data_IF_758869629456
#
_entry.id   IF_758869629456
#
_cell.length_a   1.000
_cell.length_b   1.000
_cell.length_c   1.000
_cell.angle_alpha   90.00
_cell.angle_beta   90.00
_cell.angle_gamma   90.00
#
_symmetry.space_group_name_H-M   'P 1'
#
loop_
_entity.id
_entity.type
_entity.pdbx_description
1 polymer ?
#
# COMPACT_ATOMS: atom_id res chain seq x y z
N UNK A 1 15.25 -4.29 -3.15
CA UNK A 1 15.45 -4.09 -4.18
C UNK A 1 15.36 -2.21 -4.46
N UNK A 2 15.92 -2.03 -4.88
CA UNK A 2 16.16 -0.19 -5.64
C UNK A 2 16.68 0.22 -6.74
N UNK A 3 15.62 0.51 -7.79
CA UNK A 3 16.11 1.00 -9.15
C UNK A 3 15.95 2.72 -9.26
N UNK A 4 16.96 3.23 -9.85
CA UNK A 4 17.35 4.64 -9.75
C UNK A 4 17.25 5.11 -11.09
N UNK A 5 17.24 6.55 -11.52
CA UNK A 5 16.58 6.73 -12.22
C UNK A 5 15.20 6.40 -13.45
N UNK A 6 14.52 5.90 -12.61
CA UNK A 6 13.30 5.67 -13.00
C UNK A 6 11.92 6.73 -13.74
N UNK A 7 12.49 8.42 -12.81
CA UNK A 7 12.38 9.38 -13.09
C UNK A 7 13.24 10.52 -13.28
N UNK A 8 13.19 11.25 -14.29
CA UNK A 8 13.30 12.89 -14.05
C UNK A 8 13.13 13.29 -12.79
N UNK A 9 14.47 14.39 -12.02
CA UNK A 9 13.83 15.47 -11.49
C UNK A 9 12.33 16.37 -11.89
N UNK A 10 12.37 16.79 -13.36
CA UNK A 10 11.31 17.41 -13.50
C UNK A 10 9.59 16.78 -13.57
N UNK A 11 10.06 15.39 -14.46
CA UNK A 11 8.48 14.70 -13.54
C UNK A 11 8.33 14.58 -12.25
N UNK A 12 9.46 14.35 -11.61
CA UNK A 12 8.87 14.50 -9.80
C UNK A 12 8.58 15.45 -9.39
N UNK A 13 9.04 16.59 -9.63
CA UNK A 13 8.62 17.92 -9.32
C UNK A 13 6.67 17.81 -10.07
N UNK A 14 5.98 17.43 -11.29
CA UNK A 14 4.91 17.68 -11.62
C UNK A 14 4.17 17.02 -10.71
N UNK A 15 4.67 15.71 -10.81
CA UNK A 15 3.90 14.66 -9.78
C UNK A 15 4.16 15.07 -8.74
N UNK A 16 4.56 15.67 -7.59
CA UNK A 16 4.26 16.35 -6.35
C UNK A 16 3.40 17.18 -6.41
N UNK A 17 3.57 18.50 -7.26
CA UNK A 17 2.39 19.80 -7.44
C UNK A 17 0.89 19.09 -7.80
N UNK A 18 1.06 17.79 -8.27
CA UNK A 18 -0.53 16.93 -8.88
C UNK A 18 -1.00 16.63 -7.23
N UNK A 19 0.04 15.84 -6.68
CA UNK A 19 0.09 15.56 -5.20
C UNK A 19 -0.56 15.96 -4.29
N UNK A 20 -0.18 17.59 -4.41
CA UNK A 20 -0.01 18.76 -3.36
C UNK A 20 -1.43 19.21 -3.64
N UNK A 21 -2.09 19.39 -4.82
CA UNK A 21 -3.74 19.68 -5.43
C UNK A 21 -4.90 19.01 -4.89
N UNK A 22 -4.19 17.40 -4.51
CA UNK A 22 -5.29 16.49 -3.78
C UNK A 22 -4.79 16.44 -2.40
N UNK A 23 -3.58 17.16 -1.56
CA UNK A 23 -3.57 16.95 0.01
C UNK A 23 -4.74 17.21 0.39
N UNK A 24 -5.83 18.16 0.46
CA UNK A 24 -6.65 18.34 1.27
C UNK A 24 -7.94 17.25 1.03
N UNK A 25 -7.76 16.25 0.13
CA UNK A 25 -8.53 15.20 -0.12
C UNK A 25 -8.17 14.13 0.84
N UNK A 26 -6.60 13.53 1.18
CA UNK A 26 -6.58 12.96 2.42
C UNK A 26 -6.38 13.44 4.10
N UNK A 27 -7.52 14.96 4.02
CA UNK A 27 -7.32 15.29 6.11
C UNK A 27 -8.60 14.46 6.23
N UNK A 28 -8.22 13.81 7.12
CA UNK A 28 -9.54 12.83 8.25
C UNK A 28 -9.94 14.62 9.09
N UNK A 29 -11.29 14.45 9.21
CA UNK A 29 -11.99 15.70 10.28
C UNK A 29 -11.18 15.86 11.58
N UNK A 30 -10.34 14.98 12.12
CA UNK A 30 -9.73 15.44 13.26
C UNK A 30 -8.10 15.73 12.85
N UNK A 31 -7.55 15.61 11.78
CA UNK A 31 -6.00 16.33 11.04
C UNK A 31 -6.13 17.58 10.14
N UNK A 32 -6.16 19.03 10.87
CA UNK A 32 -5.53 19.98 10.01
C UNK A 32 -4.50 19.96 9.78
N UNK A 33 -3.87 20.37 8.07
CA UNK A 33 -2.72 20.79 7.55
C UNK A 33 -2.27 22.25 8.00
N UNK A 34 -0.64 22.11 8.28
CA UNK A 34 -0.01 21.29 7.94
C UNK A 34 -0.03 20.78 9.44
N UNK A 35 -0.69 20.60 9.92
CA UNK A 35 0.09 19.60 11.39
C UNK A 35 0.73 18.18 11.17
N UNK A 36 1.49 17.93 12.08
CA UNK A 36 2.46 16.99 12.47
C UNK A 36 1.35 15.63 12.28
N UNK A 37 1.62 14.75 11.03
CA UNK A 37 0.72 13.59 10.78
C UNK A 37 1.18 12.82 9.59
N UNK A 38 0.13 11.92 9.22
CA UNK A 38 0.63 11.21 7.97
C UNK A 38 -1.01 11.05 7.49
N UNK A 39 -1.06 11.83 6.28
CA UNK A 39 -1.90 11.64 5.41
C UNK A 39 -2.34 10.82 4.15
N UNK A 40 -2.89 9.95 4.09
CA UNK A 40 -3.22 9.11 2.83
C UNK A 40 -4.13 9.74 1.82
N UNK A 41 -4.34 9.72 0.32
CA UNK A 41 -4.96 10.12 -0.75
C UNK A 41 -5.05 8.80 -1.06
N UNK A 42 -5.93 8.03 -1.54
CA UNK A 42 -6.75 7.36 -1.59
C UNK A 42 -6.89 6.49 -3.33
N UNK A 43 -6.85 5.58 -3.45
CA UNK A 43 -5.98 5.58 -5.17
C UNK A 43 -7.20 5.46 -6.11
N UNK A 44 -8.50 5.31 -5.76
CA UNK A 44 -9.53 5.97 -7.01
C UNK A 44 -9.28 7.50 -7.87
N UNK A 45 -8.77 8.26 -6.51
CA UNK A 45 -8.97 9.71 -6.83
C UNK A 45 -7.54 9.89 -7.43
N UNK A 46 -6.41 9.18 -7.25
CA UNK A 46 -5.09 9.09 -8.12
C UNK A 46 -5.45 8.54 -9.30
N UNK A 47 -5.93 7.64 -9.22
CA UNK A 47 -5.43 6.82 -10.74
C UNK A 47 -6.79 7.48 -12.03
N UNK A 48 -6.95 8.61 -11.79
CA UNK A 48 -7.86 9.24 -12.47
C UNK A 48 -7.47 10.40 -13.31
N UNK A 49 -5.83 10.83 -12.44
CA UNK A 49 -5.13 11.42 -13.15
C UNK A 49 -3.57 11.49 -13.97
N UNK A 50 -4.28 11.79 -15.50
CA UNK A 50 -3.00 10.85 -16.13
C UNK A 50 -1.53 10.98 -16.41
N UNK A 51 -1.02 11.98 -15.24
CA UNK A 51 0.07 11.96 -14.80
C UNK A 51 0.40 10.94 -13.67
N UNK A 52 -0.17 10.43 -12.91
CA UNK A 52 -0.27 9.72 -11.65
C UNK A 52 -0.43 8.21 -12.35
N UNK A 53 -1.37 7.76 -13.04
CA UNK A 53 -1.74 7.15 -13.94
C UNK A 53 -0.70 5.77 -14.54
N UNK A 54 0.44 7.07 -15.48
CA UNK A 54 1.60 6.55 -16.11
C UNK A 54 2.45 6.18 -15.47
N UNK A 55 2.16 6.47 -13.95
CA UNK A 55 3.69 5.52 -13.03
C UNK A 55 3.10 4.45 -12.54
N UNK A 56 1.95 4.54 -12.71
CA UNK A 56 1.61 2.75 -12.55
C UNK A 56 1.82 1.90 -13.21
N UNK A 57 1.52 2.49 -14.30
CA UNK A 57 1.94 1.59 -15.72
C UNK A 57 3.70 2.00 -16.21
N UNK A 58 4.22 2.63 -15.71
CA UNK A 58 5.78 2.83 -15.90
C UNK A 58 6.10 1.25 -16.27
N UNK A 59 6.64 1.05 -17.49
CA UNK A 59 7.66 -0.44 -17.71
C UNK A 59 9.08 -0.49 -16.52
N UNK A 60 9.39 0.82 -16.51
CA UNK A 60 10.55 0.43 -15.56
C UNK A 60 10.50 -0.41 -14.15
N UNK A 61 9.28 0.19 -13.62
CA UNK A 61 8.55 -0.28 -12.77
C UNK A 61 7.91 -1.62 -12.75
N UNK A 62 6.93 -1.58 -13.40
CA UNK A 62 6.28 -3.12 -14.22
C UNK A 62 6.93 -4.48 -14.27
N UNK A 63 7.78 -4.17 -15.30
CA UNK A 63 9.00 -5.26 -15.53
C UNK A 63 9.96 -6.13 -14.35
N UNK A 64 9.78 -4.64 -13.25
CA UNK A 64 10.76 -5.42 -12.07
C UNK A 64 10.05 -6.02 -11.07
N UNK A 65 8.83 -5.43 -10.92
CA UNK A 65 7.34 -6.28 -10.34
C UNK A 65 7.51 -7.54 -10.87
N UNK A 66 7.09 -7.53 -11.95
CA UNK A 66 6.57 -9.08 -12.83
C UNK A 66 7.83 -9.80 -12.54
N UNK A 67 9.16 -9.18 -12.95
CA UNK A 67 9.84 -10.27 -12.57
C UNK A 67 10.52 -10.66 -11.31
N UNK A 68 10.25 -9.81 -10.13
CA UNK A 68 10.33 -10.60 -8.57
C UNK A 68 9.16 -11.61 -7.97
N UNK A 69 7.99 -10.71 -8.97
CA UNK A 69 6.77 -11.47 -8.50
C UNK A 69 6.93 -13.31 -9.37
N UNK A 70 7.66 -13.10 -10.57
CA UNK A 70 7.30 -14.52 -11.06
C UNK A 70 6.53 -14.65 -12.49
N UNK A 71 5.17 -13.62 -12.57
CA UNK A 71 4.30 -13.86 -12.52
C UNK A 71 3.71 -11.97 -13.39
N UNK A 72 2.97 -12.11 -13.87
CA UNK A 72 1.90 -11.17 -14.49
C UNK A 72 1.46 -10.62 -13.42
N UNK A 73 1.82 -9.25 -13.18
CA UNK A 73 0.97 -8.11 -12.01
C UNK A 73 -0.10 -7.50 -11.97
N UNK A 74 -0.66 -7.23 -10.85
CA UNK A 74 -2.43 -6.95 -10.91
C UNK A 74 -1.91 -5.93 -9.95
N UNK A 75 -2.34 -4.45 -10.16
CA UNK A 75 -2.47 -3.19 -9.84
C UNK A 75 -3.61 -3.44 -8.59
N UNK A 76 -3.76 -3.46 -7.04
CA UNK A 76 -4.35 -3.95 -6.15
C UNK A 76 -4.76 -2.54 -5.51
N UNK A 77 -3.74 -1.51 -5.69
CA UNK A 77 -3.50 -0.54 -4.59
C UNK A 77 -2.95 0.82 -5.13
N UNK A 78 -3.63 1.64 -5.04
CA UNK A 78 -2.29 2.82 -5.57
C UNK A 78 -2.64 3.88 -4.44
N UNK A 79 -1.40 4.55 -4.14
CA UNK A 79 -2.10 5.23 -3.01
C UNK A 79 -0.81 6.28 -2.65
N UNK A 80 -1.05 7.69 -2.14
CA UNK A 80 -0.18 7.96 -2.07
C UNK A 80 0.03 8.95 -0.28
N UNK A 81 1.14 9.16 0.16
CA UNK A 81 1.32 9.22 1.55
C UNK A 81 1.71 10.49 1.54
N UNK A 82 1.51 11.32 2.38
CA UNK A 82 2.19 12.57 2.94
C UNK A 82 2.68 13.13 4.63
N UNK A 83 3.68 13.27 4.77
CA UNK A 83 4.12 13.28 5.61
C UNK A 83 4.80 14.61 6.14
N UNK A 84 4.21 15.36 6.99
CA UNK A 84 4.30 16.45 7.84
C UNK A 84 5.60 16.88 8.32
N UNK A 85 6.54 18.03 8.47
CA UNK A 85 7.68 18.14 9.31
C UNK A 85 7.11 17.57 11.19
N UNK A 86 7.61 16.95 11.57
CA UNK A 86 7.50 16.88 13.44
C UNK A 86 6.68 15.17 13.55
N UNK A 87 6.16 14.86 12.30
CA UNK A 87 5.80 13.27 12.48
C UNK A 87 6.83 12.40 12.79
N UNK A 88 6.56 11.70 13.88
CA UNK A 88 7.69 11.03 14.08
C UNK A 88 8.05 9.68 13.77
N UNK A 89 7.33 9.64 12.64
CA UNK A 89 7.22 8.20 11.95
C UNK A 89 6.40 7.28 12.43
N UNK A 90 6.47 6.05 11.55
CA UNK A 90 5.23 4.70 12.40
C UNK A 90 6.61 3.72 13.04
N UNK A 91 6.15 2.81 14.12
CA UNK A 91 6.50 1.53 14.62
C UNK A 91 7.63 0.97 13.36
N UNK A 92 8.29 -0.16 13.93
CA UNK A 92 8.77 -1.19 13.12
C UNK A 92 7.12 -1.72 12.68
N UNK A 93 7.18 -2.29 11.65
CA UNK A 93 5.41 -3.35 11.08
C UNK A 93 6.24 -3.73 9.74
N UNK A 94 4.80 -4.84 8.88
CA UNK A 94 4.70 -4.79 8.00
C UNK A 94 3.34 -4.26 7.44
N UNK A 95 3.69 -3.90 6.22
CA UNK A 95 2.32 -3.67 5.45
C UNK A 95 1.15 -4.28 5.41
N UNK A 96 1.49 -6.01 5.28
CA UNK A 96 0.53 -6.91 5.82
C UNK A 96 0.53 -7.80 6.62
N UNK A 97 -0.57 -8.37 6.84
CA UNK A 97 -1.03 -9.04 8.24
C UNK A 97 -0.91 -10.38 8.26
N UNK A 98 -0.02 -10.89 8.30
CA UNK A 98 0.79 -12.39 7.50
C UNK A 98 -0.43 -13.30 8.22
N UNK A 99 -1.24 -12.66 9.09
CA UNK A 99 -2.66 -13.41 9.62
C UNK A 99 -3.89 -13.97 8.96
N UNK A 100 -3.99 -12.48 8.64
CA UNK A 100 -4.82 -12.82 7.50
C UNK A 100 -5.27 -13.29 6.49
N UNK A 101 -6.26 -14.42 6.17
CA UNK A 101 -6.01 -15.38 4.65
C UNK A 101 -5.90 -14.42 3.72
N UNK A 102 -6.73 -13.02 3.46
CA UNK A 102 -6.77 -12.58 1.99
C UNK A 102 -5.19 -11.91 1.97
N UNK A 103 -4.28 -11.38 2.92
CA UNK A 103 -2.81 -10.80 3.01
C UNK A 103 -1.54 -11.74 2.95
N UNK A 104 -1.49 -13.31 3.20
CA UNK A 104 -0.45 -13.87 3.45
C UNK A 104 -0.90 -14.81 2.24
N UNK A 105 -1.59 -14.79 1.51
CA UNK A 105 -1.88 -16.20 0.76
C UNK A 105 -1.62 -15.35 -0.99
N UNK A 106 -1.40 -14.34 -0.70
CA UNK A 106 -1.17 -13.73 -2.34
C UNK A 106 0.61 -13.88 -1.87
N UNK A 107 0.87 -13.62 -3.34
CA UNK A 107 2.34 -13.08 -3.85
C UNK A 107 1.97 -11.74 -4.36
N UNK A 108 2.85 -10.86 -3.51
CA UNK A 108 2.59 -9.42 -3.76
C UNK A 108 3.71 -8.71 -3.30
N UNK A 109 3.74 -6.93 -3.49
CA UNK A 109 4.61 -6.70 -3.34
C UNK A 109 4.18 -5.13 -3.27
N UNK A 110 4.98 -4.31 -2.85
CA UNK A 110 4.96 -2.74 -2.92
C UNK A 110 6.18 -2.02 -4.00
N UNK A 111 5.70 -1.52 -4.96
CA UNK A 111 6.40 -0.36 -5.35
C UNK A 111 6.34 0.98 -4.59
N UNK A 112 7.43 1.55 -4.29
CA UNK A 112 7.32 2.67 -3.55
C UNK A 112 8.05 4.11 -4.25
N UNK A 113 7.43 4.71 -5.13
CA UNK A 113 7.83 6.20 -6.33
C UNK A 113 8.00 7.04 -4.64
N UNK A 114 9.19 7.66 -4.74
CA UNK A 114 9.60 9.08 -3.93
C UNK A 114 9.61 10.09 -4.59
N UNK A 115 8.76 11.23 -4.00
CA UNK A 115 8.15 12.63 -5.14
C UNK A 115 9.25 13.54 -4.33
N UNK A 116 9.36 13.44 -3.07
CA UNK A 116 10.41 13.76 -2.49
C UNK A 116 12.02 13.41 -1.79
N UNK A 117 13.01 13.51 -1.85
CA UNK A 117 14.34 12.57 -1.23
C UNK A 117 14.00 12.46 0.36
N UNK A 118 14.97 10.61 0.43
CA UNK A 118 13.88 10.17 1.81
C UNK A 118 15.99 10.61 2.28
N UNK A 119 16.05 11.65 3.10
CA UNK A 119 17.46 12.11 4.03
C UNK A 119 17.13 12.33 5.15
N UNK A 120 17.79 13.09 5.78
CA UNK A 120 18.01 13.45 7.53
C UNK A 120 17.08 14.46 7.56
N UNK A 121 16.41 14.99 6.59
CA UNK A 121 15.56 16.22 6.73
C UNK A 121 14.23 15.92 6.30
N UNK A 122 13.64 15.33 5.62
CA UNK A 122 12.56 14.81 5.02
C UNK A 122 12.35 13.69 5.81
N UNK A 123 12.93 12.59 6.81
CA UNK A 123 12.81 11.83 7.41
C UNK A 123 13.32 10.31 6.06
N UNK A 124 14.53 9.56 6.35
CA UNK A 124 14.78 8.54 5.49
C UNK A 124 13.79 7.38 5.62
N UNK A 125 13.35 6.38 4.36
CA UNK A 125 12.83 5.00 4.72
C UNK A 125 13.58 3.81 5.40
N UNK A 126 13.48 3.45 6.49
CA UNK A 126 14.17 2.25 7.09
C UNK A 126 13.67 1.18 6.41
N UNK A 127 14.06 0.36 6.42
CA UNK A 127 13.87 -1.04 6.00
C UNK A 127 14.78 -2.30 6.59
N UNK A 128 14.14 -3.10 7.43
CA UNK A 128 14.76 -4.62 7.74
C UNK A 128 15.04 -5.10 6.47
N UNK A 129 16.65 -5.41 5.66
CA UNK A 129 16.68 -6.53 4.52
C UNK A 129 16.53 -7.65 4.98
N UNK A 130 15.91 -8.59 4.56
CA UNK A 130 15.35 -10.64 4.72
C UNK A 130 13.94 -10.36 5.86
N UNK A 131 13.69 -9.00 6.72
CA UNK A 131 12.67 -9.05 7.61
C UNK A 131 10.87 -10.36 6.78
N UNK A 132 10.86 -10.08 5.28
CA UNK A 132 9.81 -10.47 4.74
C UNK A 132 9.81 -11.96 5.00
N UNK A 133 11.02 -12.46 4.91
CA UNK A 133 11.19 -14.46 5.25
C UNK A 133 10.75 -14.54 6.84
N UNK A 134 10.59 -13.59 7.51
CA UNK A 134 10.38 -13.95 9.03
C UNK A 134 9.05 -14.16 9.13
N UNK A 135 9.17 -15.44 10.18
CA UNK A 135 7.06 -15.99 10.37
C UNK A 135 6.95 -15.08 11.46
N UNK A 136 7.26 -14.55 12.30
CA UNK A 136 7.18 -13.87 13.50
C UNK A 136 7.87 -12.81 13.81
N UNK A 137 7.12 -11.59 13.48
CA UNK A 137 7.34 -10.05 13.81
C UNK A 137 6.91 -10.59 15.76
N UNK A 138 7.59 -10.18 16.44
CA UNK A 138 7.46 -10.41 17.67
C UNK A 138 6.49 -9.61 18.11
N UNK A 139 4.69 -9.67 18.34
CA UNK A 139 4.54 -8.82 19.25
C UNK A 139 3.45 -10.02 19.38
N UNK A 140 3.49 -10.41 20.81
CA UNK A 140 3.11 -11.74 21.12
C UNK A 140 1.36 -10.70 21.97
N UNK A 141 1.12 -9.70 21.79
CA UNK A 141 -0.09 -9.19 22.24
C UNK A 141 -0.93 -9.04 20.90
N UNK A 142 -0.62 -9.19 19.53
CA UNK A 142 -1.24 -8.81 18.35
C UNK A 142 -2.38 -10.19 18.29
N UNK A 143 -3.77 -9.95 18.59
CA UNK A 143 -4.86 -10.98 19.43
C UNK A 143 -4.94 -10.69 17.88
N UNK A 144 -5.09 -12.40 17.55
CA UNK A 144 -6.14 -12.97 16.62
C UNK A 144 -7.16 -13.31 17.40
N UNK A 145 -8.26 -13.25 16.86
CA UNK A 145 -9.70 -13.59 17.39
C UNK A 145 -9.40 -14.99 16.15
N UNK A 146 -9.51 -15.94 16.72
CA UNK A 146 -9.18 -17.29 16.34
C UNK A 146 -11.32 -17.39 15.87
N UNK A 147 -11.43 -17.23 14.98
CA UNK A 147 -13.05 -17.79 14.87
C UNK A 147 -13.51 -18.68 14.60
N UNK A 148 -13.93 -19.26 15.75
CA UNK A 148 -14.07 -20.81 15.53
C UNK A 148 -14.65 -21.11 13.86
N UNK A 149 -14.70 -22.33 13.57
CA UNK A 149 -15.06 -23.08 12.18
C UNK A 149 -16.47 -22.87 12.36
N UNK A 150 -17.50 -22.39 10.88
CA UNK A 150 -18.23 -22.04 11.36
C UNK A 150 -19.51 -23.31 11.97
N UNK A 151 -20.31 -23.02 12.59
CA UNK A 151 -21.28 -24.21 13.15
C UNK A 151 -22.24 -24.45 11.71
N UNK A 152 -21.76 -25.74 11.36
CA UNK A 152 -22.95 -26.22 10.14
C UNK A 152 -24.25 -26.27 10.08
N UNK A 153 -24.74 -26.33 11.01
CA UNK A 153 -25.68 -26.22 12.09
C UNK A 153 -26.27 -24.38 11.74
N UNK A 154 -25.35 -23.71 12.07
CA UNK A 154 -25.94 -22.12 12.63
C UNK A 154 -25.68 -21.60 10.84
N UNK A 155 -25.46 -22.32 9.51
CA UNK A 155 -24.96 -22.11 8.79
C UNK A 155 -26.45 -21.62 7.64
N UNK A 156 -27.05 -20.90 7.80
CA UNK A 156 -28.60 -20.85 6.74
C UNK A 156 -28.09 -21.81 5.66
N UNK A 157 -29.49 -22.35 5.09
CA UNK A 157 -29.22 -23.10 4.04
C UNK A 157 -29.68 -22.51 2.51
N UNK A 158 -28.64 -22.41 1.98
CA UNK A 158 -28.72 -21.99 0.47
C UNK A 158 -30.51 -21.66 0.09
N UNK A 159 -30.52 -20.58 0.02
CA UNK A 159 -32.10 -20.50 -0.63
C UNK A 159 -31.84 -21.80 -2.05
N UNK A 160 -32.69 -22.17 -1.67
CA UNK A 160 -33.14 -23.38 -3.06
C UNK A 160 -33.38 -23.27 -4.26
N UNK A 161 -32.77 -23.03 -5.65
CA UNK A 161 -33.66 -21.78 -6.77
C UNK A 161 -32.87 -21.89 -7.92
N UNK A 162 -31.63 -22.54 -8.19
CA UNK A 162 -30.97 -22.61 -9.47
C UNK A 162 -30.85 -23.80 -9.33
N UNK A 163 -31.32 -24.84 -10.18
CA UNK A 163 -30.22 -25.88 -10.77
C UNK A 163 -29.38 -25.89 -11.69
N UNK A 164 -28.50 -26.96 -12.09
CA UNK A 164 -27.35 -26.74 -12.92
C UNK A 164 -27.87 -28.09 -13.75
N UNK A 165 -28.68 -27.64 -14.56
CA UNK A 165 -29.10 -28.54 -15.43
C UNK A 165 -29.83 -27.67 -16.67
N UNK A 166 -29.04 -26.35 -17.57
CA UNK A 166 -29.28 -26.54 -18.66
C UNK A 166 -28.07 -25.57 -19.25
#
# INVERSE_FOLDING_TARGET
>A
MVVRGVSSQGETRKLREVVAKHAPDAYTPNLEYPQPGKYTISGHQLALHPALAAIAENPAIVDRVEALLGQVAHLSAFVAYIRTPGNKGGGAHNDYKRWRPVGSSMNWLFAIVPLTDFDAEYGPLLVSPGSHKLYRLVDPAARILDVAKPDREQAEPRPNGLDPTH
#
